data_IF_387410070401
#
_entry.id   IF_387410070401
#
_cell.length_a   1.000
_cell.length_b   1.000
_cell.length_c   1.000
_cell.angle_alpha   90.00
_cell.angle_beta   90.00
_cell.angle_gamma   90.00
#
_symmetry.space_group_name_H-M   'P 1'
#
loop_
_entity.id
_entity.type
_entity.pdbx_description
1 polymer ?
#
# COMPACT_ATOMS: atom_id res chain seq x y z
N UNK A 1 -3.96 8.24 -21.57
CA UNK A 1 -2.60 7.28 -21.44
C UNK A 1 -1.86 7.21 -19.91
N UNK A 2 -2.07 8.70 -19.30
CA UNK A 2 -1.11 7.98 -17.57
C UNK A 2 -2.30 7.04 -16.35
N UNK A 3 -3.37 7.43 -16.84
CA UNK A 3 -4.48 7.45 -15.69
C UNK A 3 -4.52 5.65 -15.82
N UNK A 4 -4.53 5.07 -17.02
CA UNK A 4 -4.56 3.36 -16.45
C UNK A 4 -3.35 2.22 -15.82
N UNK A 5 -2.04 3.50 -16.33
CA UNK A 5 -0.71 2.61 -15.69
C UNK A 5 -0.94 3.11 -14.02
N UNK A 6 -1.08 4.46 -13.69
CA UNK A 6 -0.65 4.66 -12.06
C UNK A 6 -2.16 3.27 -11.52
N UNK A 7 -3.30 2.96 -11.88
CA UNK A 7 -4.52 2.37 -11.34
C UNK A 7 -3.69 1.38 -11.14
N UNK A 8 -3.43 0.35 -12.32
CA UNK A 8 -3.27 -1.04 -12.55
C UNK A 8 -1.70 -0.66 -11.27
N UNK A 9 -0.52 -0.57 -11.52
CA UNK A 9 0.30 0.35 -10.74
C UNK A 9 -0.12 0.21 -8.85
N UNK A 10 -1.75 0.56 -8.55
CA UNK A 10 -1.65 0.96 -7.15
C UNK A 10 -2.49 -0.43 -6.76
N UNK A 11 -2.97 -1.18 -7.68
CA UNK A 11 -3.75 -2.71 -7.43
C UNK A 11 -2.48 -3.42 -6.95
N UNK A 12 -1.42 -3.70 -7.70
CA UNK A 12 -0.32 -4.31 -7.49
C UNK A 12 0.59 -4.13 -6.35
N UNK A 13 0.88 -2.25 -5.93
CA UNK A 13 1.46 -1.85 -4.52
C UNK A 13 0.13 -2.35 -3.63
N UNK A 14 -0.87 -2.56 -3.68
CA UNK A 14 -1.90 -2.99 -2.49
C UNK A 14 -1.77 -4.21 -2.15
N UNK A 15 -1.75 -5.14 -3.51
CA UNK A 15 -1.50 -6.80 -3.24
C UNK A 15 -0.03 -7.53 -2.53
N UNK A 16 0.68 -6.82 -3.31
CA UNK A 16 2.32 -6.68 -3.30
C UNK A 16 2.10 -6.45 -1.20
N UNK A 17 1.99 -5.45 -0.78
CA UNK A 17 1.65 -4.66 0.35
C UNK A 17 0.95 -5.84 1.32
N UNK A 18 0.03 -6.44 0.44
CA UNK A 18 -1.11 -7.60 1.40
C UNK A 18 -0.24 -9.07 1.72
N UNK A 19 0.08 -9.17 0.22
CA UNK A 19 1.46 -10.88 0.55
C UNK A 19 2.57 -9.99 1.70
N UNK A 20 3.11 -9.29 1.35
CA UNK A 20 3.86 -8.84 2.86
C UNK A 20 3.28 -8.92 4.13
N UNK A 21 2.08 -8.22 5.05
CA UNK A 21 1.91 -8.49 5.65
C UNK A 21 1.16 -9.79 6.18
N UNK A 22 0.53 -10.79 5.06
CA UNK A 22 0.42 -12.27 5.23
C UNK A 22 1.63 -13.05 5.64
N UNK A 23 2.54 -12.63 4.92
CA UNK A 23 4.27 -13.07 5.18
C UNK A 23 4.72 -13.22 6.53
N UNK A 24 4.58 -11.94 6.96
CA UNK A 24 4.99 -11.40 8.46
C UNK A 24 4.35 -12.10 9.65
N UNK A 25 3.06 -12.49 9.41
CA UNK A 25 2.00 -13.06 10.31
C UNK A 25 1.26 -12.24 10.70
N UNK A 26 1.10 -10.38 10.66
CA UNK A 26 0.61 -9.43 11.33
C UNK A 26 -0.68 -9.60 11.46
N UNK A 27 -1.70 -9.09 12.60
CA UNK A 27 -2.75 -9.19 12.85
C UNK A 27 -4.04 -8.81 11.50
N UNK A 28 -3.35 -7.67 10.93
CA UNK A 28 -4.38 -6.96 10.14
C UNK A 28 -3.90 -7.21 8.78
N UNK A 29 -4.80 -6.56 7.70
CA UNK A 29 -4.91 -6.67 6.78
C UNK A 29 -4.59 -5.32 5.42
N UNK A 30 -4.46 -5.67 4.40
CA UNK A 30 -4.94 -4.12 3.52
C UNK A 30 -5.98 -3.67 3.88
N UNK A 31 -6.97 -4.76 3.84
CA UNK A 31 -8.33 -3.96 4.06
C UNK A 31 -8.35 -3.06 4.80
N UNK A 32 -7.81 -3.43 6.88
CA UNK A 32 -7.64 -2.73 7.15
C UNK A 32 -6.93 -1.20 7.42
N UNK A 33 -5.87 -1.58 6.60
CA UNK A 33 -4.79 -0.25 6.17
C UNK A 33 -5.70 0.75 5.27
N UNK A 34 -6.54 0.02 4.96
CA UNK A 34 -7.73 1.28 3.38
C UNK A 34 -8.72 1.85 4.06
N UNK A 35 -9.28 0.97 5.19
CA UNK A 35 -10.21 1.62 6.03
C UNK A 35 -9.47 2.64 6.99
N UNK A 36 -8.93 2.39 7.65
CA UNK A 36 -7.51 2.97 8.50
C UNK A 36 -7.65 4.56 7.79
N UNK A 37 -7.18 4.46 6.16
CA UNK A 37 -6.83 5.35 6.06
C UNK A 37 -7.78 6.60 5.48
N UNK A 38 -9.52 5.45 4.99
CA UNK A 38 -9.76 6.62 3.84
C UNK A 38 -11.17 6.19 4.38
N UNK A 39 -11.89 5.69 5.22
CA UNK A 39 -13.11 5.67 6.55
C UNK A 39 -14.00 6.78 6.41
N UNK A 40 -13.19 7.40 7.12
CA UNK A 40 -13.45 9.15 7.80
C UNK A 40 -13.78 9.95 6.60
N UNK A 41 -12.38 10.07 5.58
CA UNK A 41 -12.99 11.39 4.42
C UNK A 41 -13.17 10.84 3.86
N UNK A 42 -14.06 9.40 3.24
CA UNK A 42 -14.99 9.27 2.37
C UNK A 42 -16.21 9.02 2.36
N UNK A 43 -16.61 8.55 3.89
CA UNK A 43 -17.49 8.52 4.27
C UNK A 43 -18.53 7.96 3.34
N UNK A 44 -19.50 8.18 3.06
CA UNK A 44 -20.68 7.41 2.28
C UNK A 44 -20.00 6.65 0.83
N UNK A 45 -18.91 6.93 0.34
CA UNK A 45 -18.43 7.13 -1.03
C UNK A 45 -17.29 6.27 -0.34
N UNK A 46 -16.97 5.42 0.52
CA UNK A 46 -15.93 4.55 0.89
C UNK A 46 -16.52 3.43 0.57
N UNK A 47 -15.56 2.42 -0.48
CA UNK A 47 -15.72 1.38 -0.83
C UNK A 47 -14.50 0.72 -0.79
N UNK A 48 -14.60 -0.84 0.35
CA UNK A 48 -13.10 -1.49 -0.20
C UNK A 48 -13.52 -2.94 -0.72
N UNK A 49 -14.59 -3.42 -1.27
CA UNK A 49 -14.68 -4.49 -1.84
C UNK A 49 -13.75 -4.65 -2.66
N UNK A 50 -13.65 -4.07 -3.69
CA UNK A 50 -12.09 -4.11 -4.61
C UNK A 50 -11.22 -4.56 -4.62
N UNK A 51 -10.64 -4.62 -3.27
CA UNK A 51 -9.43 -4.84 -2.54
C UNK A 51 -9.58 -6.55 -2.48
N UNK A 52 -10.87 -6.94 -2.26
CA UNK A 52 -10.99 -8.72 -2.60
C UNK A 52 -10.43 -9.28 -3.42
N UNK A 53 -11.00 -8.52 -5.02
CA UNK A 53 -11.00 -8.99 -5.95
C UNK A 53 -9.20 -8.54 -6.92
N UNK A 54 -8.18 -8.04 -6.27
CA UNK A 54 -6.99 -7.50 -6.61
C UNK A 54 -6.69 -8.35 -7.84
N UNK A 55 -6.56 -10.26 -7.29
CA UNK A 55 -5.79 -11.13 -7.91
C UNK A 55 -6.67 -11.72 -9.28
N UNK A 56 -7.64 -10.99 -9.67
CA UNK A 56 -8.73 -11.63 -10.49
C UNK A 56 -8.24 -10.87 -11.65
N UNK A 57 -7.28 -9.26 -11.40
CA UNK A 57 -6.80 -8.75 -12.63
C UNK A 57 -5.42 -9.49 -12.98
N UNK A 58 -5.00 -10.08 -14.18
CA UNK A 58 -3.68 -10.79 -14.37
C UNK A 58 -2.38 -10.03 -14.57
N UNK A 59 -2.46 -8.57 -14.52
CA UNK A 59 -1.28 -8.02 -14.55
C UNK A 59 -1.31 -7.60 -12.82
N UNK A 60 -1.91 -7.59 -12.02
CA UNK A 60 -1.68 -7.34 -10.61
C UNK A 60 -0.58 -8.97 -10.23
N UNK A 61 -1.37 -9.98 -10.91
CA UNK A 61 -1.02 -11.39 -10.35
C UNK A 61 0.39 -12.01 -11.02
N UNK A 62 0.67 -10.82 -12.10
CA UNK A 62 1.89 -10.76 -12.92
C UNK A 62 2.88 -10.09 -12.15
N UNK A 63 2.76 -9.07 -11.74
CA UNK A 63 3.50 -8.28 -10.99
C UNK A 63 4.30 -9.25 -9.66
N UNK A 64 3.49 -10.10 -8.91
CA UNK A 64 4.34 -10.92 -8.14
C UNK A 64 5.73 -11.76 -8.75
N UNK A 65 5.37 -11.85 -9.79
CA UNK A 65 6.61 -12.49 -10.07
C UNK A 65 7.98 -11.72 -10.70
N UNK A 66 7.59 -10.28 -10.54
CA UNK A 66 8.58 -9.39 -10.76
C UNK A 66 8.96 -8.90 -9.43
N UNK A 67 10.66 -8.60 -9.00
CA UNK A 67 11.43 -8.25 -7.73
C UNK A 67 10.61 -6.85 -7.34
N UNK A 68 9.98 -7.46 -6.04
CA UNK A 68 9.29 -5.94 -5.45
C UNK A 68 10.07 -5.88 -4.17
N UNK A 69 9.86 -4.55 -3.65
CA UNK A 69 10.12 -4.32 -2.29
C UNK A 69 9.76 -3.50 -1.44
N UNK A 70 9.48 -3.35 -0.07
CA UNK A 70 8.85 -2.55 0.57
C UNK A 70 9.13 -1.39 0.17
N UNK A 71 10.62 -1.15 -0.20
CA UNK A 71 10.78 0.56 -0.78
C UNK A 71 9.94 1.07 -2.11
N UNK A 72 9.92 -0.24 -3.04
CA UNK A 72 9.35 0.10 -4.19
C UNK A 72 7.94 0.51 -4.45
N UNK A 73 7.04 -0.42 -3.17
CA UNK A 73 5.64 -0.78 -2.76
C UNK A 73 5.93 0.83 -2.47
N UNK A 74 6.64 1.79 -1.22
CA UNK A 74 6.64 2.92 -0.83
C UNK A 74 6.13 4.19 -1.69
N UNK A 75 7.44 3.72 -2.82
CA UNK A 75 7.22 4.69 -4.03
C UNK A 75 6.37 4.86 -4.61
N UNK A 76 5.90 3.90 -5.11
CA UNK A 76 4.19 3.27 -5.61
C UNK A 76 3.00 4.25 -5.56
N UNK A 77 3.09 4.07 -3.88
CA UNK A 77 1.68 4.41 -3.15
C UNK A 77 2.07 5.90 -2.82
N UNK A 78 3.58 6.67 -2.81
CA UNK A 78 3.25 8.34 -2.46
C UNK A 78 3.30 8.38 -3.74
N UNK A 79 4.14 8.14 -4.99
CA UNK A 79 3.71 8.45 -6.56
C UNK A 79 2.12 9.26 -6.54
N UNK A 80 1.61 8.15 -6.14
CA UNK A 80 0.00 7.67 -6.61
C UNK A 80 -0.75 8.04 -5.65
N UNK A 81 -0.60 9.19 -4.47
CA UNK A 81 -1.16 10.14 -3.65
C UNK A 81 -1.84 8.86 -2.55
N UNK A 82 -1.57 7.38 -2.19
CA UNK A 82 -1.73 6.73 -1.44
C UNK A 82 -1.18 6.36 0.02
N UNK A 83 -0.28 7.57 0.03
CA UNK A 83 0.54 7.81 1.26
C UNK A 83 -0.17 7.90 2.70
N UNK A 84 -1.48 7.65 2.51
CA UNK A 84 -2.14 7.30 4.41
C UNK A 84 -2.57 6.06 4.24
N UNK A 85 -2.08 5.17 3.56
CA UNK A 85 -1.74 3.91 3.66
C UNK A 85 -1.02 3.70 4.33
N UNK A 86 0.52 4.22 4.12
CA UNK A 86 1.47 4.23 4.90
C UNK A 86 1.43 4.82 6.38
N UNK A 87 1.22 5.48 6.28
CA UNK A 87 0.74 6.03 7.68
C UNK A 87 0.10 4.97 8.81
N UNK A 88 -1.26 4.79 7.85
CA UNK A 88 -2.22 3.47 8.26
C UNK A 88 -1.38 2.35 9.13
N UNK A 89 -0.21 2.25 8.27
CA UNK A 89 0.59 1.09 8.37
C UNK A 89 1.90 1.04 9.18
N UNK A 90 2.13 2.29 9.62
CA UNK A 90 3.33 2.68 10.48
C UNK A 90 2.44 2.49 12.08
N UNK A 91 1.13 3.36 11.88
CA UNK A 91 0.40 3.19 13.54
C UNK A 91 -0.32 1.85 14.12
N UNK A 92 -0.31 1.01 12.86
CA UNK A 92 -0.47 -0.39 12.94
C UNK A 92 0.53 -1.44 13.72
N UNK A 93 1.63 -1.02 12.65
CA UNK A 93 3.19 -1.85 13.35
C UNK A 93 3.40 -1.57 14.57
N UNK A 94 3.41 0.43 14.90
CA UNK A 94 3.36 0.66 16.14
C UNK A 94 2.49 -0.20 17.26
N UNK A 95 1.40 -0.19 17.35
CA UNK A 95 0.16 -1.24 17.70
C UNK A 95 0.54 -2.38 17.79
N UNK A 96 1.28 -2.96 17.43
CA UNK A 96 1.69 -4.14 17.39
C UNK A 96 3.57 -4.46 17.79
N UNK A 97 4.06 -3.49 18.23
CA UNK A 97 5.35 -3.58 18.73
C UNK A 97 6.29 -4.18 17.49
N UNK A 98 5.93 -4.15 16.08
CA UNK A 98 6.46 -5.05 15.17
C UNK A 98 7.54 -3.51 14.70
N UNK A 99 8.84 -3.92 14.96
CA UNK A 99 9.92 -3.00 13.82
C UNK A 99 10.03 -2.80 12.49
N UNK A 100 8.64 -1.66 12.13
CA UNK A 100 8.61 -1.22 10.82
C UNK A 100 9.47 -0.10 10.83
N UNK A 101 10.74 -0.13 9.90
CA UNK A 101 11.63 0.74 9.31
C UNK A 101 11.14 2.07 8.83
N UNK A 102 11.03 3.16 9.87
CA UNK A 102 10.63 4.48 9.45
C UNK A 102 11.48 5.43 8.59
N UNK A 103 12.68 4.98 8.15
CA UNK A 103 13.26 5.33 7.72
C UNK A 103 12.65 5.60 6.13
N UNK A 104 12.43 4.77 5.56
CA UNK A 104 11.63 4.55 3.82
C UNK A 104 10.44 5.66 3.92
N UNK A 105 9.98 6.49 4.84
CA UNK A 105 8.82 7.09 4.80
C UNK A 105 8.95 8.43 4.62
N UNK A 106 10.01 8.79 5.68
CA UNK A 106 10.62 9.82 6.00
C UNK A 106 11.53 10.40 4.84
N UNK A 107 12.61 9.05 4.13
CA UNK A 107 13.27 9.58 3.36
C UNK A 107 12.66 9.52 2.02
N UNK A 108 11.72 9.47 1.54
CA UNK A 108 10.59 9.80 0.07
C UNK A 108 10.11 11.35 0.34
N UNK A 109 10.24 11.84 1.83
CA UNK A 109 9.74 13.45 1.59
C UNK A 109 11.62 14.09 1.43
N UNK A 110 12.51 14.01 1.53
CA UNK A 110 13.63 14.16 0.53
C UNK A 110 13.99 13.78 -0.79
N UNK A 111 12.38 14.74 -1.61
CA UNK A 111 13.42 15.11 -2.87
C UNK A 111 15.13 15.71 -2.83
N UNK A 112 15.83 14.93 -3.53
CA UNK A 112 16.64 15.25 -4.17
C UNK A 112 16.85 16.46 -4.52
N UNK A 113 17.50 17.47 -3.56
CA UNK A 113 17.25 18.56 -4.16
C UNK A 113 19.16 18.64 -4.61
N UNK A 114 19.14 19.34 -5.90
CA UNK A 114 20.28 18.91 -7.27
C UNK A 114 19.98 17.55 -8.01
#
# INVERSE_FOLDING_TARGET
MKNEHDHCSVAQAFYQLNFYLQTIGVSFTIKDLYRAAYFETRKDRYQDEWLNHLEEDPHVLESMKEPFTTYSIAETLIRTGHEPILRALMNRARDENIGFTQAYIVGARKRPQS
#
